data_IF_045564677567
#
_entry.id   IF_045564677567
#
_cell.length_a   1.000
_cell.length_b   1.000
_cell.length_c   1.000
_cell.angle_alpha   90.00
_cell.angle_beta   90.00
_cell.angle_gamma   90.00
#
_symmetry.space_group_name_H-M   'P 1'
#
loop_
_entity.id
_entity.type
_entity.pdbx_description
1 polymer ?
#
# COMPACT_ATOMS: atom_id res chain seq x y z
N UNK A 1 0.11 -10.37 20.46
CA UNK A 1 -0.74 -9.34 20.73
C UNK A 1 -1.64 -9.24 19.72
N UNK A 2 -2.37 -7.86 19.81
CA UNK A 2 -3.69 -7.70 18.53
C UNK A 2 -2.59 -7.22 17.89
N UNK A 3 -3.05 -6.78 16.47
CA UNK A 3 -2.32 -6.32 15.31
C UNK A 3 -2.43 -4.53 15.97
N UNK A 4 -3.36 -4.02 16.77
CA UNK A 4 -3.54 -2.78 16.93
C UNK A 4 -2.23 -2.40 18.20
N UNK A 5 -1.84 -3.31 18.83
CA UNK A 5 -1.03 -3.05 20.06
C UNK A 5 0.51 -2.81 19.14
N UNK A 6 0.40 -4.00 18.19
CA UNK A 6 2.09 -3.73 17.33
C UNK A 6 1.98 -2.79 16.56
N UNK A 7 1.12 -1.93 15.91
CA UNK A 7 1.28 -0.80 15.40
C UNK A 7 0.99 0.30 16.25
N UNK A 8 0.89 0.25 17.87
CA UNK A 8 1.43 1.31 18.42
C UNK A 8 2.79 1.19 18.78
N UNK A 9 3.37 -0.06 19.23
CA UNK A 9 4.81 -0.45 19.44
C UNK A 9 5.70 0.33 18.41
N UNK A 10 5.24 -0.09 17.05
CA UNK A 10 5.73 0.14 15.60
C UNK A 10 6.14 1.84 15.76
N UNK A 11 5.09 2.33 16.18
CA UNK A 11 4.94 4.31 15.81
C UNK A 11 5.33 4.83 16.94
N UNK A 12 5.70 4.49 18.08
CA UNK A 12 5.98 5.02 19.06
C UNK A 12 7.36 6.42 19.35
N UNK A 13 7.98 6.26 18.15
CA UNK A 13 8.93 7.18 17.77
C UNK A 13 7.79 8.60 17.12
N UNK A 14 7.01 8.28 16.66
CA UNK A 14 6.13 8.95 16.11
C UNK A 14 5.53 10.38 17.00
N UNK A 15 5.57 11.38 17.10
CA UNK A 15 5.23 12.11 17.77
C UNK A 15 4.56 13.69 16.92
N UNK A 16 3.12 13.85 17.72
CA UNK A 16 1.78 12.93 18.03
C UNK A 16 1.06 11.98 17.94
N UNK A 17 0.86 10.87 18.18
CA UNK A 17 0.29 10.12 17.34
C UNK A 17 -1.27 9.82 17.94
N UNK A 18 -1.93 10.34 16.26
CA UNK A 18 -3.31 10.28 16.85
C UNK A 18 -3.94 9.26 15.81
N UNK A 19 -4.81 8.52 16.63
CA UNK A 19 -5.55 7.42 16.11
C UNK A 19 -6.81 7.19 16.17
N UNK A 20 -7.57 6.96 14.87
CA UNK A 20 -8.63 6.91 14.62
C UNK A 20 -9.64 6.33 14.55
N UNK A 21 -10.56 5.78 14.87
CA UNK A 21 -11.06 4.19 14.79
C UNK A 21 -12.72 4.23 14.53
N UNK A 22 -13.44 2.91 14.02
CA UNK A 22 -14.70 3.49 13.88
C UNK A 22 -15.34 2.35 14.93
N UNK A 23 -14.97 1.31 15.81
CA UNK A 23 -15.04 0.83 16.55
C UNK A 23 -14.72 0.88 18.12
N UNK A 24 -16.45 0.79 18.63
CA UNK A 24 -16.22 0.99 20.29
C UNK A 24 -15.61 -0.09 20.90
N UNK A 25 -15.07 -0.92 20.93
CA UNK A 25 -14.55 -2.09 21.90
C UNK A 25 -12.98 -1.70 21.33
N UNK A 26 -12.51 -1.83 20.14
CA UNK A 26 -11.37 -1.19 19.65
C UNK A 26 -10.77 0.24 20.16
N UNK A 27 -11.45 1.33 19.94
CA UNK A 27 -11.46 2.45 20.84
C UNK A 27 -11.27 2.11 22.41
N UNK A 28 -11.83 1.53 22.93
CA UNK A 28 -11.72 1.19 24.41
C UNK A 28 -10.22 0.59 24.53
N UNK A 29 -10.23 -0.80 24.16
CA UNK A 29 -8.95 -1.25 24.08
C UNK A 29 -7.55 -0.22 23.74
N UNK A 30 -7.35 0.43 22.63
CA UNK A 30 -6.64 1.25 22.78
C UNK A 30 -6.70 2.73 23.66
N UNK A 31 -7.39 2.90 23.90
CA UNK A 31 -7.64 3.95 24.90
C UNK A 31 -6.67 3.16 26.77
N UNK A 32 -6.86 2.13 26.67
CA UNK A 32 -6.50 1.76 27.77
C UNK A 32 -4.46 1.23 27.53
N UNK A 33 -4.78 0.89 26.23
CA UNK A 33 -3.59 0.74 26.21
C UNK A 33 -2.54 2.16 25.86
N UNK A 34 -3.28 3.04 25.52
CA UNK A 34 -2.48 4.57 25.58
C UNK A 34 -2.32 4.99 26.55
N UNK A 35 -2.74 4.76 27.74
CA UNK A 35 -2.43 5.11 29.30
C UNK A 35 -1.05 4.23 29.71
N UNK A 36 -0.89 3.37 29.09
CA UNK A 36 0.52 2.80 29.41
C UNK A 36 1.77 2.66 29.09
N UNK A 37 1.51 3.21 27.66
CA UNK A 37 2.57 3.75 26.82
C UNK A 37 3.24 5.23 26.51
N UNK A 38 2.17 5.63 26.38
CA UNK A 38 2.51 7.38 26.22
C UNK A 38 1.73 8.68 26.24
N UNK A 39 1.97 9.41 26.77
CA UNK A 39 0.99 10.91 27.29
C UNK A 39 0.18 11.22 26.10
N UNK A 40 1.24 10.88 24.66
CA UNK A 40 1.11 11.50 23.45
C UNK A 40 0.13 11.16 22.22
N UNK A 41 -0.24 9.76 22.36
CA UNK A 41 -1.22 9.09 21.59
C UNK A 41 -2.69 9.53 22.47
N UNK A 42 -3.58 10.28 20.86
CA UNK A 42 -4.87 10.25 21.39
C UNK A 42 -5.40 9.39 20.42
N UNK A 43 -6.27 8.62 20.87
CA UNK A 43 -7.30 7.95 20.51
C UNK A 43 -8.77 8.09 19.99
N UNK A 44 -9.36 8.60 18.71
CA UNK A 44 -10.65 9.11 18.51
C UNK A 44 -11.56 8.30 18.15
N UNK A 45 -12.50 7.94 18.77
CA UNK A 45 -13.72 7.21 18.30
C UNK A 45 -14.62 8.46 16.98
N UNK A 46 -14.27 7.80 15.93
CA UNK A 46 -15.03 8.17 14.72
C UNK A 46 -17.06 8.10 14.90
N UNK A 47 -17.35 9.06 15.23
CA UNK A 47 -18.87 9.42 15.45
C UNK A 47 -19.67 8.87 14.02
N UNK A 48 -20.50 7.68 13.95
CA UNK A 48 -21.42 6.86 13.48
C UNK A 48 -22.17 7.95 12.17
N UNK A 49 -22.10 9.18 12.19
CA UNK A 49 -22.96 10.37 11.53
C UNK A 49 -22.41 10.57 10.58
N UNK A 50 -21.38 10.55 9.93
CA UNK A 50 -20.84 10.75 8.29
C UNK A 50 -20.44 9.76 7.49
N UNK A 51 -21.36 9.32 6.52
CA UNK A 51 -21.70 8.38 5.80
C UNK A 51 -20.55 7.98 4.90
N UNK A 52 -19.07 7.71 5.19
CA UNK A 52 -17.93 7.57 4.99
C UNK A 52 -16.89 6.67 6.07
N UNK A 53 -17.01 5.33 5.12
CA UNK A 53 -16.10 5.02 6.10
C UNK A 53 -14.68 5.11 6.04
N UNK A 54 -13.90 4.80 7.12
CA UNK A 54 -12.36 5.18 7.30
C UNK A 54 -11.67 5.44 6.06
N UNK A 55 -11.63 4.19 5.29
CA UNK A 55 -11.12 3.85 3.60
C UNK A 55 -10.95 4.73 3.52
N UNK A 56 -12.40 5.30 2.86
CA UNK A 56 -12.67 5.98 1.89
C UNK A 56 -12.31 7.28 2.39
N UNK A 57 -12.17 7.84 3.22
CA UNK A 57 -12.00 9.45 3.71
C UNK A 57 -10.55 9.32 3.92
N UNK A 58 -9.63 8.74 4.16
CA UNK A 58 -8.35 8.83 3.67
C UNK A 58 -7.33 7.95 2.24
N UNK A 59 -8.80 7.74 1.54
CA UNK A 59 -8.21 6.68 0.49
C UNK A 59 -7.32 5.91 -0.05
N UNK A 60 -7.51 4.94 1.37
CA UNK A 60 -6.74 3.71 1.28
C UNK A 60 -6.73 2.89 0.34
N UNK A 61 -7.72 2.76 0.09
CA UNK A 61 -8.21 1.69 -1.46
C UNK A 61 -7.48 1.87 -2.40
N UNK A 62 -7.24 3.04 -2.79
CA UNK A 62 -6.62 3.77 -3.91
C UNK A 62 -5.04 3.76 -3.62
N UNK A 63 -4.78 4.25 -2.84
CA UNK A 63 -3.18 4.30 -2.08
C UNK A 63 -2.20 2.93 -2.06
N UNK A 64 -3.54 1.47 -1.57
CA UNK A 64 -2.94 0.23 -1.71
C UNK A 64 -2.62 0.07 -3.11
N UNK A 65 -4.06 0.04 -4.38
CA UNK A 65 -3.78 -0.29 -5.23
C UNK A 65 -2.45 0.35 -6.17
N UNK A 66 -2.17 1.30 -5.75
CA UNK A 66 -0.91 2.67 -6.36
C UNK A 66 0.54 1.66 -5.40
N UNK A 67 -0.17 1.53 -4.58
CA UNK A 67 1.44 0.88 -3.81
C UNK A 67 1.36 -0.71 -4.06
N UNK A 68 0.63 -1.26 -4.90
CA UNK A 68 1.15 -2.79 -5.84
C UNK A 68 1.28 -2.36 -7.12
N UNK A 69 1.20 -1.01 -8.02
CA UNK A 69 1.73 -0.54 -9.43
C UNK A 69 3.24 -0.98 -9.48
N UNK A 70 3.76 -1.66 -10.46
CA UNK A 70 4.88 -1.48 -10.64
C UNK A 70 5.93 -0.17 -10.91
N UNK A 71 4.97 1.00 -11.53
CA UNK A 71 5.50 2.40 -11.91
C UNK A 71 5.10 2.94 -11.15
N UNK A 72 5.85 4.16 -10.79
CA UNK A 72 5.36 5.60 -9.58
C UNK A 72 5.89 6.76 -10.51
N UNK A 73 4.88 7.24 -10.36
CA UNK A 73 4.81 8.40 -10.94
C UNK A 73 6.02 9.42 -9.96
N UNK A 74 6.96 10.54 -10.61
CA UNK A 74 7.34 11.42 -10.03
C UNK A 74 7.06 12.97 -10.23
N UNK A 75 7.02 13.34 -9.59
CA UNK A 75 5.76 15.00 -9.42
C UNK A 75 7.18 16.03 -10.40
N UNK A 76 7.94 15.28 -10.51
CA UNK A 76 9.22 16.37 -11.18
C UNK A 76 8.80 15.39 -13.43
N UNK A 77 8.32 14.65 -13.38
CA UNK A 77 7.75 13.63 -14.78
C UNK A 77 8.30 12.64 -14.97
N UNK A 78 9.04 12.27 -13.60
CA UNK A 78 10.31 10.89 -14.08
C UNK A 78 9.42 9.99 -13.40
N UNK A 79 9.96 8.79 -13.27
CA UNK A 79 9.08 7.33 -13.02
C UNK A 79 10.14 6.35 -12.19
N UNK A 80 9.58 5.79 -11.59
CA UNK A 80 10.61 4.91 -10.74
C UNK A 80 9.59 3.29 -11.42
N UNK A 81 10.73 2.81 -11.24
CA UNK A 81 9.97 1.28 -12.09
C UNK A 81 10.31 -0.07 -10.58
N UNK A 82 9.70 -0.73 -9.97
CA UNK A 82 9.80 -1.33 -8.84
C UNK A 82 9.82 -2.57 -8.93
N UNK A 83 10.66 -3.58 -8.97
CA UNK A 83 10.93 -5.26 -9.24
C UNK A 83 11.34 -5.95 -7.88
N UNK A 84 10.07 -6.94 -7.71
CA UNK A 84 10.64 -7.59 -6.09
C UNK A 84 10.72 -9.20 -7.31
N UNK A 85 12.34 -9.54 -6.68
CA UNK A 85 12.09 -10.72 -7.23
C UNK A 85 12.69 -11.79 -6.19
N UNK A 86 12.98 -12.93 -6.44
CA UNK A 86 12.95 -13.40 -5.32
C UNK A 86 14.15 -13.23 -4.55
N UNK A 87 15.17 -13.07 -5.46
CA UNK A 87 16.65 -12.71 -4.76
C UNK A 87 16.82 -11.33 -3.94
N UNK A 88 16.35 -10.45 -4.93
CA UNK A 88 16.86 -9.04 -4.48
C UNK A 88 15.65 -8.10 -5.25
N UNK A 89 15.11 -6.82 -4.68
CA UNK A 89 14.35 -5.88 -5.01
C UNK A 89 15.26 -4.79 -5.99
N UNK A 90 14.58 -4.13 -7.36
CA UNK A 90 15.09 -3.25 -7.86
C UNK A 90 14.28 -2.16 -7.89
N UNK A 91 14.86 -1.36 -8.45
CA UNK A 91 14.06 0.08 -8.71
C UNK A 91 14.92 0.99 -9.58
N UNK A 92 14.44 0.88 -10.95
CA UNK A 92 14.60 1.43 -12.07
C UNK A 92 14.20 3.18 -11.94
N UNK A 93 14.94 4.41 -12.26
CA UNK A 93 14.74 5.92 -12.26
C UNK A 93 14.85 6.34 -13.36
N UNK A 94 13.64 6.57 -14.14
CA UNK A 94 13.43 7.15 -15.36
C UNK A 94 13.38 8.22 -15.77
N UNK A 95 13.89 9.20 -16.58
CA UNK A 95 13.49 10.32 -17.19
C UNK A 95 12.59 10.56 -17.85
N UNK A 96 11.32 10.67 -17.54
CA UNK A 96 10.50 11.51 -18.55
C UNK A 96 10.98 12.17 -19.57
N UNK A 97 10.42 12.30 -20.78
CA UNK A 97 10.82 13.64 -21.91
C UNK A 97 10.84 14.75 -21.28
N UNK A 98 11.52 15.25 -20.26
CA UNK A 98 12.22 16.06 -19.84
C UNK A 98 13.33 16.68 -20.77
N UNK A 99 13.31 16.64 -21.66
CA UNK A 99 13.79 17.09 -23.04
C UNK A 99 13.79 18.45 -22.95
N UNK A 100 13.72 19.35 -22.28
CA UNK A 100 13.66 20.84 -22.25
C UNK A 100 13.93 21.99 -21.95
N UNK A 101 15.28 21.77 -21.16
CA UNK A 101 16.77 22.44 -20.85
C UNK A 101 18.03 22.25 -20.87
N UNK A 102 18.33 23.24 -21.24
CA UNK A 102 20.02 23.57 -21.97
C UNK A 102 20.97 22.85 -20.93
N UNK A 103 20.42 22.34 -19.72
CA UNK A 103 20.89 21.68 -18.63
C UNK A 103 20.73 20.29 -17.91
N UNK A 104 21.09 19.18 -18.62
CA UNK A 104 20.72 18.09 -18.90
C UNK A 104 21.01 17.76 -17.32
N UNK A 105 21.98 17.76 -16.94
CA UNK A 105 22.61 17.06 -15.65
C UNK A 105 22.08 17.83 -14.04
N UNK A 106 21.70 19.07 -14.10
CA UNK A 106 20.53 19.53 -13.51
C UNK A 106 18.92 19.34 -13.37
N UNK A 107 18.62 18.71 -14.96
CA UNK A 107 17.62 18.28 -14.70
C UNK A 107 17.43 16.91 -14.14
N UNK A 108 18.64 16.17 -14.39
CA UNK A 108 18.72 14.52 -13.66
C UNK A 108 19.10 14.66 -12.43
N UNK A 109 19.95 15.37 -11.58
CA UNK A 109 19.67 15.84 -10.47
C UNK A 109 18.69 15.92 -9.59
N UNK A 110 17.84 16.55 -9.69
CA UNK A 110 16.93 16.79 -9.53
C UNK A 110 15.35 15.91 -9.87
N UNK A 111 15.63 15.24 -10.77
CA UNK A 111 14.61 13.66 -10.86
C UNK A 111 15.51 12.71 -9.73
N UNK A 112 16.91 12.68 -9.70
CA UNK A 112 17.02 11.70 -8.54
C UNK A 112 16.92 12.14 -7.28
N UNK A 113 17.16 13.23 -7.00
CA UNK A 113 16.72 13.92 -5.57
C UNK A 113 15.25 13.20 -5.20
N UNK A 114 14.30 13.69 -5.76
CA UNK A 114 12.76 12.90 -6.07
C UNK A 114 13.11 11.82 -5.93
N UNK A 115 13.51 11.08 -6.59
CA UNK A 115 13.80 9.31 -6.54
C UNK A 115 13.85 8.94 -5.52
N UNK A 116 14.79 9.41 -4.98
CA UNK A 116 15.37 9.07 -4.04
C UNK A 116 14.38 9.28 -2.39
N UNK A 117 13.54 10.36 -2.50
CA UNK A 117 12.84 10.74 -1.26
C UNK A 117 11.82 9.62 -1.51
N UNK A 118 11.31 9.37 -2.78
CA UNK A 118 10.28 8.59 -3.41
C UNK A 118 10.65 7.04 -3.02
N UNK A 119 11.96 5.94 -3.94
CA UNK A 119 12.14 5.38 -3.25
C UNK A 119 12.00 5.05 -1.88
N UNK A 120 12.52 5.50 -0.82
CA UNK A 120 13.12 5.64 0.73
C UNK A 120 11.35 5.13 0.61
N UNK A 121 10.09 6.05 0.44
CA UNK A 121 9.05 5.80 0.74
C UNK A 121 8.19 4.37 0.31
N UNK A 122 8.38 4.19 -0.55
CA UNK A 122 8.06 2.88 -1.46
C UNK A 122 8.97 1.97 -0.97
N UNK A 123 10.43 1.52 -0.73
CA UNK A 123 10.65 0.67 0.41
C UNK A 123 9.87 0.28 1.76
N UNK A 124 9.97 1.21 2.29
CA UNK A 124 9.34 1.39 3.63
C UNK A 124 7.54 0.89 3.58
N UNK A 125 6.28 1.65 2.50
CA UNK A 125 5.62 1.39 2.18
C UNK A 125 5.05 -0.45 1.61
N UNK A 126 6.24 -0.66 0.68
CA UNK A 126 6.04 -2.24 0.13
C UNK A 126 6.76 -3.06 1.17
N UNK A 127 7.25 -2.75 1.99
CA UNK A 127 7.86 -3.31 2.72
C UNK A 127 9.34 -4.21 2.45
N UNK A 128 9.65 -3.76 1.55
CA UNK A 128 10.78 -4.49 0.72
C UNK A 128 12.27 -4.61 1.58
N UNK A 129 12.77 -5.99 1.17
CA UNK A 129 13.64 -5.97 2.46
C UNK A 129 14.79 -6.82 1.30
N UNK A 130 15.95 -7.29 2.37
CA UNK A 130 16.83 -8.15 1.91
C UNK A 130 18.04 -6.83 0.71
N UNK A 131 18.56 -7.31 -0.01
CA UNK A 131 19.04 -6.56 -0.98
C UNK A 131 17.93 -5.63 -1.92
N UNK A 132 18.17 -4.28 -1.95
CA UNK A 132 18.00 -3.65 -2.72
C UNK A 132 18.74 -3.08 -3.49
N UNK A 133 18.45 -2.93 -5.14
CA UNK A 133 19.47 -2.19 -5.44
C UNK A 133 18.51 -0.67 -6.73
N UNK A 134 19.08 0.44 -6.33
CA UNK A 134 18.59 1.63 -6.98
C UNK A 134 19.05 2.05 -8.04
N UNK A 135 18.99 1.56 -9.25
CA UNK A 135 19.77 2.26 -11.30
C UNK A 135 19.16 3.43 -10.99
N UNK A 136 20.16 5.00 -10.62
CA UNK A 136 19.94 6.15 -10.41
C UNK A 136 20.62 6.38 -12.28
N UNK A 137 19.83 7.79 -12.45
CA UNK A 137 20.19 8.52 -13.71
C UNK A 137 21.57 8.94 -13.85
N UNK A 138 22.72 8.84 -14.68
CA UNK A 138 23.82 8.72 -14.47
C UNK A 138 23.82 10.25 -14.62
N UNK A 139 25.31 10.24 -13.49
CA UNK A 139 25.33 11.71 -13.13
C UNK A 139 27.22 12.14 -13.13
N UNK A 140 27.16 12.82 -14.26
CA UNK A 140 28.47 13.31 -14.15
C UNK A 140 29.48 13.93 -13.27
N UNK A 141 28.65 14.46 -12.35
CA UNK A 141 29.71 15.05 -11.16
C UNK A 141 29.42 14.10 -10.07
N UNK A 142 30.56 13.54 -9.41
CA UNK A 142 30.29 13.22 -7.89
C UNK A 142 30.46 14.14 -7.10
N UNK A 143 30.06 15.25 -7.17
CA UNK A 143 29.03 15.84 -5.97
C UNK A 143 27.75 15.83 -6.24
N UNK A 144 27.04 15.67 -6.89
CA UNK A 144 25.64 15.06 -7.18
C UNK A 144 25.39 13.81 -6.97
N UNK A 145 25.89 12.76 -6.73
CA UNK A 145 25.62 11.41 -6.39
C UNK A 145 25.74 11.68 -4.99
N UNK A 146 26.88 12.46 -4.38
CA UNK A 146 26.68 12.84 -2.71
C UNK A 146 25.56 13.25 -2.23
N UNK A 147 24.74 13.92 -2.92
CA UNK A 147 23.60 15.19 -2.41
C UNK A 147 22.60 13.56 -2.63
N UNK A 148 22.47 12.89 -3.35
CA UNK A 148 21.77 12.25 -4.02
C UNK A 148 21.49 11.12 -2.52
N UNK A 149 22.86 10.61 -2.38
CA UNK A 149 22.96 9.96 -0.87
C UNK A 149 22.64 10.15 0.07
N UNK A 150 22.67 11.27 0.42
CA UNK A 150 22.31 11.99 1.10
C UNK A 150 20.61 12.49 1.91
N UNK A 151 20.45 12.58 0.33
CA UNK A 151 18.74 12.44 0.28
C UNK A 151 18.48 11.20 0.94
N UNK A 152 18.63 10.28 0.28
CA UNK A 152 17.92 8.86 0.36
C UNK A 152 18.46 8.93 2.04
N UNK A 153 19.58 8.82 2.62
CA UNK A 153 20.30 8.50 4.08
C UNK A 153 18.95 9.11 4.64
N UNK A 154 18.23 10.85 4.55
CA UNK A 154 17.95 11.62 5.20
C UNK A 154 15.76 11.22 5.29
N UNK A 155 15.64 10.71 4.03
CA UNK A 155 14.53 10.01 3.96
C UNK A 155 14.40 8.55 4.64
N UNK A 156 15.45 8.08 5.23
CA UNK A 156 14.88 6.56 6.13
C UNK A 156 15.22 7.19 7.99
N UNK A 157 16.05 8.54 8.03
CA UNK A 157 15.70 8.66 9.45
C UNK A 157 14.67 8.08 10.29
N UNK A 158 13.33 8.64 9.63
CA UNK A 158 12.19 8.41 10.71
C UNK A 158 12.05 7.02 11.02
N UNK A 159 12.95 6.25 10.13
CA UNK A 159 12.66 4.35 9.96
C UNK A 159 12.80 3.85 11.22
N UNK A 160 12.35 3.26 11.51
CA UNK A 160 12.69 2.19 12.48
C UNK A 160 13.74 1.35 12.71
N UNK A 161 14.00 0.73 11.55
CA UNK A 161 14.70 -0.30 11.12
C UNK A 161 15.68 0.89 9.78
N UNK A 162 16.73 1.07 10.16
CA UNK A 162 17.67 2.28 9.35
C UNK A 162 18.05 0.99 8.58
N UNK A 163 18.24 1.16 7.06
CA UNK A 163 18.74 0.06 6.12
C UNK A 163 20.13 0.78 6.50
N UNK A 164 21.32 -0.29 6.29
CA UNK A 164 22.45 0.08 5.41
C UNK A 164 22.51 0.49 4.01
N UNK A 165 22.60 1.65 3.90
CA UNK A 165 22.99 2.40 2.30
C UNK A 165 24.58 2.27 2.11
N UNK A 166 24.71 1.97 0.90
CA UNK A 166 26.54 1.83 0.43
C UNK A 166 26.22 3.03 -0.49
N UNK A 167 27.81 3.22 -1.12
CA UNK A 167 28.30 3.99 -1.84
C UNK A 167 27.64 4.01 -3.24
N UNK A 168 27.66 4.72 -4.19
CA UNK A 168 27.24 3.90 -5.81
C UNK A 168 28.59 3.31 -6.09
N UNK A 169 28.28 1.91 -7.03
CA UNK A 169 29.48 1.34 -7.82
C UNK A 169 29.54 2.34 -8.49
N UNK A 170 30.67 1.05 -9.32
CA UNK A 170 31.45 1.53 -10.60
C UNK A 170 30.25 1.76 -12.22
N UNK A 171 29.67 1.17 -11.41
CA UNK A 171 28.25 0.78 -12.28
C UNK A 171 27.48 2.56 -12.35
N UNK A 172 27.19 2.83 -11.17
CA UNK A 172 26.20 4.21 -11.04
C UNK A 172 25.12 3.32 -9.97
N UNK A 173 25.15 2.40 -9.37
CA UNK A 173 24.21 1.44 -8.70
C UNK A 173 24.20 1.84 -7.27
N UNK A 174 23.31 2.06 -6.37
CA UNK A 174 23.18 1.99 -5.03
C UNK A 174 22.47 1.13 -4.49
N UNK A 175 23.52 0.28 -3.73
CA UNK A 175 22.75 -1.33 -2.51
C UNK A 175 22.35 -0.88 -1.39
N UNK A 176 21.52 -0.73 -1.09
CA UNK A 176 20.69 -1.15 0.42
C UNK A 176 20.70 -2.44 0.65
N UNK A 177 20.65 -2.71 1.78
CA UNK A 177 20.77 -3.91 2.74
C UNK A 177 19.82 -3.61 3.72
N UNK A 178 18.56 -3.91 3.89
CA UNK A 178 16.88 -3.48 5.17
C UNK A 178 16.85 -5.11 5.30
N UNK A 179 16.70 -4.83 7.06
CA UNK A 179 16.34 -6.63 7.61
C UNK A 179 15.28 -6.83 7.04
N UNK A 180 15.11 -8.43 6.95
CA UNK A 180 13.25 -8.49 6.85
C UNK A 180 12.31 -8.57 7.99
N UNK A 181 11.43 -8.11 8.01
CA UNK A 181 10.63 -7.97 9.11
C UNK A 181 8.89 -8.41 8.78
N UNK A 182 8.57 -9.43 8.57
CA UNK A 182 7.72 -9.68 7.60
C UNK A 182 7.54 -10.38 6.10
N UNK A 183 6.49 -10.50 5.69
CA UNK A 183 6.03 -10.54 4.24
C UNK A 183 5.85 -9.53 3.66
N UNK A 184 6.13 -8.57 2.27
CA UNK A 184 5.90 -7.69 1.62
C UNK A 184 4.32 -6.92 1.52
N UNK A 185 4.01 -6.23 1.25
CA UNK A 185 2.76 -5.97 0.66
C UNK A 185 2.35 -7.03 -0.37
N UNK A 186 3.31 -6.86 -1.41
CA UNK A 186 3.13 -7.65 -2.33
C UNK A 186 2.70 -9.26 -1.65
N UNK A 187 3.67 -10.00 -1.49
CA UNK A 187 3.68 -10.78 -0.22
C UNK A 187 2.53 -11.29 0.37
N UNK A 188 1.66 -10.18 0.76
CA UNK A 188 0.59 -10.30 1.94
C UNK A 188 -0.81 -10.02 1.37
N UNK A 189 -1.07 -9.32 -0.19
CA UNK A 189 -1.87 -8.93 -0.89
C UNK A 189 -2.36 -9.55 -1.78
N UNK A 190 -1.20 -10.18 -2.43
CA UNK A 190 -1.24 -11.17 -3.69
C UNK A 190 -1.04 -12.27 -3.31
N UNK A 191 -1.44 -13.02 -4.70
CA UNK A 191 -1.08 -14.63 -5.08
C UNK A 191 -0.91 -14.53 -6.43
N UNK A 192 0.28 -15.93 -6.38
CA UNK A 192 1.24 -16.07 -7.66
C UNK A 192 0.67 -16.26 -8.90
N UNK A 193 0.10 -15.50 -9.96
CA UNK A 193 -0.63 -16.12 -11.09
C UNK A 193 0.09 -16.59 -11.40
N UNK A 194 -0.47 -18.49 -12.29
CA UNK A 194 0.29 -18.98 -13.20
C UNK A 194 0.20 -19.12 -14.53
N UNK A 195 -0.87 -17.71 -15.11
CA UNK A 195 -1.22 -17.84 -16.42
C UNK A 195 -0.05 -16.53 -17.20
N UNK A 196 -0.07 -17.24 -18.28
CA UNK A 196 0.79 -16.80 -19.34
C UNK A 196 2.43 -16.98 -19.41
N UNK A 197 3.04 -17.84 -18.21
CA UNK A 197 4.59 -17.43 -17.90
C UNK A 197 5.19 -16.31 -17.33
N UNK A 198 4.07 -15.61 -17.63
CA UNK A 198 4.30 -14.27 -16.94
C UNK A 198 4.06 -14.55 -15.11
N UNK A 199 5.35 -14.47 -14.03
CA UNK A 199 4.73 -14.15 -12.52
C UNK A 199 4.26 -12.65 -11.78
N UNK A 200 3.39 -12.28 -12.71
CA UNK A 200 2.51 -11.43 -12.21
C UNK A 200 1.42 -11.37 -10.96
N UNK A 201 2.03 -10.99 -10.02
CA UNK A 201 1.21 -10.59 -8.63
C UNK A 201 -0.16 -10.45 -8.93
N UNK A 202 -1.44 -10.73 -8.69
CA UNK A 202 -2.41 -10.68 -8.55
C UNK A 202 -3.09 -10.39 -6.99
N UNK A 203 -4.01 -10.24 -7.17
CA UNK A 203 -4.46 -9.72 -5.58
C UNK A 203 -5.16 -10.95 -4.85
N UNK A 204 -5.13 -11.72 -4.06
CA UNK A 204 -5.29 -12.95 -3.64
C UNK A 204 -7.28 -12.56 -3.17
N UNK A 205 -7.40 -13.89 -3.24
CA UNK A 205 -8.88 -14.54 -3.44
C UNK A 205 -9.04 -13.69 -1.75
N UNK A 206 -8.56 -13.38 -0.50
CA UNK A 206 -8.57 -12.77 0.36
C UNK A 206 -8.93 -11.14 0.83
N UNK A 207 -8.00 -11.05 -0.54
CA UNK A 207 -8.29 -9.42 -0.50
C UNK A 207 -8.75 -8.85 -1.29
N UNK A 208 -9.94 -9.54 -2.43
CA UNK A 208 -11.01 -9.26 -3.36
C UNK A 208 -12.07 -9.50 -1.85
N UNK A 209 -11.85 -10.53 -1.37
CA UNK A 209 -13.09 -10.49 -0.18
C UNK A 209 -13.49 -8.98 0.15
N UNK A 210 -12.10 -9.11 0.98
CA UNK A 210 -11.71 -7.59 1.83
C UNK A 210 -12.49 -6.58 1.24
N UNK A 211 -12.06 -6.38 -0.06
CA UNK A 211 -12.21 -5.31 -0.83
C UNK A 211 -14.15 -5.32 -1.05
N UNK A 212 -14.33 -6.30 -1.77
CA UNK A 212 -16.45 -6.32 -1.81
C UNK A 212 -17.01 -6.25 -0.29
N UNK A 213 -16.50 -6.94 0.58
CA UNK A 213 -17.13 -6.54 2.15
C UNK A 213 -17.00 -4.97 2.40
N UNK A 214 -15.82 -4.33 2.24
CA UNK A 214 -15.70 -2.51 2.45
C UNK A 214 -16.56 -2.27 1.32
N UNK A 215 -16.74 -2.45 0.07
CA UNK A 215 -17.52 -1.75 -0.58
C UNK A 215 -19.04 -2.23 -0.49
N UNK A 216 -19.65 -3.04 -0.17
CA UNK A 216 -21.05 -3.35 0.60
C UNK A 216 -21.32 -2.49 1.58
N UNK A 217 -20.34 -2.11 3.05
CA UNK A 217 -20.61 -1.44 3.78
C UNK A 217 -20.79 0.16 3.27
N UNK A 218 -19.83 0.14 2.60
CA UNK A 218 -20.28 1.86 1.78
C UNK A 218 -21.23 2.29 1.52
N UNK A 219 -21.64 0.87 0.54
CA UNK A 219 -23.33 1.01 -0.32
C UNK A 219 -23.91 1.38 1.11
N UNK A 220 -24.44 0.50 1.69
CA UNK A 220 -25.17 0.60 3.09
C UNK A 220 -25.40 1.36 3.68
N UNK A 221 -24.12 2.65 3.10
CA UNK A 221 -24.37 3.81 4.35
C UNK A 221 -24.69 5.09 3.86
N UNK A 222 -25.11 4.67 2.10
CA UNK A 222 -24.65 5.84 1.28
C UNK A 222 -26.27 5.81 0.56
N UNK A 223 -27.43 5.19 0.27
CA UNK A 223 -28.82 5.04 -0.09
C UNK A 223 -29.48 3.83 0.50
N UNK A 224 -30.58 3.54 0.09
CA UNK A 224 -31.70 3.33 -0.05
C UNK A 224 -31.08 2.23 -1.01
N UNK A 225 -31.06 0.96 -0.34
CA UNK A 225 -30.26 0.08 -1.00
C UNK A 225 -31.45 -0.66 -1.97
N UNK A 226 -31.03 -0.55 -3.50
CA UNK A 226 -31.69 -1.97 -4.78
C UNK A 226 -30.57 -2.82 -4.13
N UNK A 227 -31.36 -4.28 -4.78
CA UNK A 227 -31.12 -5.23 -4.83
C UNK A 227 -29.76 -5.25 -5.30
N UNK A 228 -28.44 -6.20 -4.44
CA UNK A 228 -27.43 -5.98 -4.98
C UNK A 228 -27.07 -7.56 -5.59
N UNK A 229 -26.10 -7.64 -7.05
CA UNK A 229 -25.29 -8.62 -7.74
C UNK A 229 -23.92 -8.38 -7.59
N UNK A 230 -23.05 -9.19 -6.90
CA UNK A 230 -21.51 -9.39 -7.03
C UNK A 230 -21.14 -10.73 -8.22
N UNK A 231 -20.33 -10.17 -9.23
CA UNK A 231 -19.77 -10.66 -10.26
C UNK A 231 -18.41 -10.72 -9.99
N UNK A 232 -17.85 -12.21 -9.11
CA UNK A 232 -16.46 -12.00 -8.75
C UNK A 232 -15.96 -13.95 -9.52
N UNK A 233 -14.82 -14.21 -8.89
CA UNK A 233 -14.07 -15.63 -9.74
C UNK A 233 -15.00 -16.31 -8.51
N UNK A 234 -14.93 -17.69 -9.20
CA UNK A 234 -15.56 -18.76 -8.32
C UNK A 234 -14.95 -18.99 -6.83
N UNK A 235 -13.49 -18.91 -7.29
CA UNK A 235 -13.33 -19.42 -5.33
C UNK A 235 -13.58 -17.88 -4.27
N UNK A 236 -13.69 -16.94 -4.79
CA UNK A 236 -14.14 -15.47 -3.97
C UNK A 236 -15.43 -15.87 -3.87
N UNK A 237 -16.48 -16.22 -4.58
CA UNK A 237 -17.64 -16.40 -4.28
C UNK A 237 -18.37 -17.57 -3.21
N UNK A 238 -17.22 -18.30 -3.60
CA UNK A 238 -16.86 -19.54 -2.48
C UNK A 238 -16.97 -19.25 -0.68
N UNK A 239 -15.57 -18.53 -1.17
CA UNK A 239 -15.10 -17.98 0.18
C UNK A 239 -16.26 -16.98 1.08
N UNK A 240 -16.99 -16.15 0.15
CA UNK A 240 -18.02 -15.32 0.63
C UNK A 240 -19.13 -15.74 1.01
N UNK A 241 -19.74 -17.16 0.81
CA UNK A 241 -20.59 -18.04 0.97
C UNK A 241 -20.61 -18.79 2.18
N UNK A 242 -19.17 -19.19 2.33
CA UNK A 242 -18.97 -20.49 3.42
C UNK A 242 -18.47 -19.43 4.81
N UNK A 243 -17.52 -18.89 4.56
CA UNK A 243 -16.80 -18.06 5.63
C UNK A 243 -16.88 -16.62 6.22
N UNK A 244 -17.79 -16.11 5.11
CA UNK A 244 -18.24 -14.52 5.48
C UNK A 244 -19.60 -14.37 5.39
N UNK A 245 -20.88 -15.41 5.24
CA UNK A 245 -21.98 -15.33 5.46
C UNK A 245 -23.04 -14.36 6.32
N UNK A 246 -22.37 -14.56 7.61
CA UNK A 246 -22.69 -13.39 8.27
C UNK A 246 -22.43 -12.25 7.96
N UNK A 247 -21.36 -11.81 7.85
CA UNK A 247 -21.45 -10.21 7.00
C UNK A 247 -22.27 -10.10 5.87
N UNK A 248 -22.76 -11.23 4.93
CA UNK A 248 -23.41 -10.66 4.10
C UNK A 248 -24.56 -10.56 4.73
N UNK A 249 -25.09 -11.21 5.78
CA UNK A 249 -26.48 -11.17 5.52
C UNK A 249 -26.63 -9.63 6.64
N UNK A 250 -25.47 -9.35 7.19
CA UNK A 250 -25.91 -7.99 8.36
C UNK A 250 -26.14 -7.30 7.10
N UNK A 251 -24.98 -7.05 6.03
CA UNK A 251 -25.34 -6.01 4.98
C UNK A 251 -27.13 -5.82 4.59
N UNK A 252 -27.14 -6.74 4.09
CA UNK A 252 -28.94 -7.41 3.81
C UNK A 252 -29.89 -6.95 5.05
N UNK A 253 -29.79 -6.83 6.21
CA UNK A 253 -30.07 -6.68 6.64
C UNK A 253 -30.22 -4.87 7.29
N UNK A 254 -29.14 -4.47 7.15
CA UNK A 254 -28.74 -3.22 7.10
C UNK A 254 -28.97 -2.37 5.96
N UNK A 255 -28.82 -2.43 4.80
CA UNK A 255 -29.15 -2.33 3.55
C UNK A 255 -30.58 -2.23 3.14
N UNK A 256 -31.33 -2.79 3.75
CA UNK A 256 -32.66 -3.57 3.71
C UNK A 256 -32.90 -4.48 2.34
N UNK A 257 -31.85 -4.92 1.94
CA UNK A 257 -31.80 -5.46 0.11
C UNK A 257 -31.52 -6.91 -0.09
N UNK A 258 -31.24 -7.78 -1.14
CA UNK A 258 -30.83 -9.08 -1.19
C UNK A 258 -29.47 -8.60 -2.08
N UNK A 259 -28.64 -9.96 -1.74
CA UNK A 259 -27.63 -9.93 -2.20
C UNK A 259 -27.15 -11.37 -3.13
N UNK A 260 -26.88 -11.27 -4.58
CA UNK A 260 -26.85 -12.33 -4.98
C UNK A 260 -25.43 -12.34 -5.83
N UNK A 261 -25.07 -14.04 -5.38
CA UNK A 261 -23.83 -13.98 -5.51
C UNK A 261 -23.39 -15.12 -6.55
N UNK A 262 -23.01 -14.09 -7.81
CA UNK A 262 -22.90 -14.79 -9.11
C UNK A 262 -21.67 -14.69 -9.36
N UNK A 263 -20.72 -16.49 -9.68
CA UNK A 263 -19.44 -16.67 -10.34
C UNK A 263 -19.16 -16.30 -11.55
N UNK A 264 -18.37 -15.76 -12.25
CA UNK A 264 -17.84 -15.37 -13.17
C UNK A 264 -16.27 -15.94 -13.38
N UNK A 265 -16.18 -16.27 -14.65
CA UNK A 265 -15.20 -16.86 -15.22
C UNK A 265 -14.75 -15.53 -15.99
N UNK A 266 -14.06 -14.48 -14.87
CA UNK A 266 -13.17 -13.32 -15.97
C UNK A 266 -11.97 -13.78 -16.32
N UNK A 267 -11.41 -12.76 -17.46
CA UNK A 267 -10.05 -13.14 -18.02
C UNK A 267 -9.30 -12.36 -17.47
N UNK A 268 -9.36 -11.60 -16.11
CA UNK A 268 -8.45 -11.42 -14.86
C UNK A 268 -9.37 -11.77 -13.61
N UNK A 269 -8.39 -12.72 -13.24
CA UNK A 269 -8.83 -13.48 -11.76
C UNK A 269 -8.50 -12.74 -10.69
N UNK A 270 -8.49 -11.27 -11.09
CA UNK A 270 -8.32 -10.37 -10.00
C UNK A 270 -9.30 -8.93 -9.81
N UNK A 271 -10.60 -9.01 -10.46
CA UNK A 271 -11.32 -8.42 -10.80
C UNK A 271 -12.74 -8.67 -10.22
N UNK A 272 -13.70 -8.00 -9.81
CA UNK A 272 -15.37 -8.05 -9.46
C UNK A 272 -15.86 -7.10 -9.43
N UNK A 273 -17.27 -7.41 -10.05
CA UNK A 273 -18.28 -6.08 -10.28
C UNK A 273 -19.35 -6.11 -8.91
N UNK A 274 -19.74 -4.96 -8.72
CA UNK A 274 -21.23 -4.89 -7.70
C UNK A 274 -21.78 -4.48 -8.60
N UNK A 275 -23.17 -4.82 -8.99
CA UNK A 275 -24.24 -4.01 -9.68
C UNK A 275 -25.81 -4.11 -9.20
N UNK A 276 -26.30 -2.83 -9.14
CA UNK A 276 -27.53 -2.62 -8.56
C UNK A 276 -28.58 -3.36 -9.35
N UNK A 277 -29.52 -3.99 -8.79
CA UNK A 277 -30.58 -4.68 -9.48
C UNK A 277 -32.10 -4.08 -9.78
#
# INVERSE_FOLDING_TARGET
PPIYQRLIEDSFNLEPLKITVDCTEIHQDLNHLSQHYASNIVVELTGDYQRKDLFDRNNIEHQINEALEKTVALDCGGTLVIEETEALSVIDVNSASYLGDTDDQKAYLKVNLEAADVAARQICLRNLSGIIIIDFIDMADPAHERQVLRRLHKAFVKERVQPTILDFTELGLVQIARRRRGMSLSQTLCAPSNKNGAKEAIKSDDTLVFEILRQLSKRALSSPCKDTEIHAPPTVIEKLQKKYSVQIKQYESIAECSVKLSPQHTTHCDTFNIISI
#
